data_IF_238361251536
#
_entry.id   IF_238361251536
#
_cell.length_a   1.000
_cell.length_b   1.000
_cell.length_c   1.000
_cell.angle_alpha   90.00
_cell.angle_beta   90.00
_cell.angle_gamma   90.00
#
_symmetry.space_group_name_H-M   'P 1'
#
loop_
_entity.id
_entity.type
_entity.pdbx_description
1 polymer ?
#
# COMPACT_ATOMS: atom_id res chain seq x y z
N UNK A 1 -0.08 19.13 -10.22
CA UNK A 1 -0.18 17.85 -9.28
C UNK A 1 -1.20 16.98 -9.19
N UNK A 2 -1.34 15.89 -10.00
CA UNK A 2 -2.99 14.55 -9.83
C UNK A 2 -2.75 13.91 -8.36
N UNK A 3 -3.87 13.80 -8.25
CA UNK A 3 -4.59 13.50 -7.01
C UNK A 3 -4.70 11.53 -7.47
N UNK A 4 -3.39 10.72 -6.50
CA UNK A 4 -3.84 9.38 -6.92
C UNK A 4 -4.22 8.50 -6.25
N UNK A 5 -5.01 7.96 -6.01
CA UNK A 5 -5.51 6.80 -5.03
C UNK A 5 -5.09 5.39 -5.73
N UNK A 6 -3.87 4.98 -4.15
CA UNK A 6 -3.30 3.79 -4.46
C UNK A 6 -4.11 2.75 -3.45
N UNK A 7 -4.30 1.61 -3.80
CA UNK A 7 -4.60 0.48 -3.12
C UNK A 7 -3.78 -0.66 -2.50
N UNK A 8 -2.97 -1.46 -1.63
CA UNK A 8 -2.54 -2.29 -1.98
C UNK A 8 -2.75 -3.48 -0.43
N UNK A 9 -3.17 -4.71 -1.36
CA UNK A 9 -3.32 -5.94 -0.24
C UNK A 9 -2.38 -6.60 0.54
N UNK A 10 -1.88 -7.36 1.49
CA UNK A 10 -1.12 -7.55 1.21
C UNK A 10 -1.50 -9.11 2.42
N UNK A 11 -1.25 -10.43 2.13
CA UNK A 11 -1.87 -11.56 2.09
C UNK A 11 -0.14 -12.76 1.85
N UNK A 12 0.17 -13.29 2.98
CA UNK A 12 -0.42 -13.04 4.28
C UNK A 12 0.75 -11.92 5.22
N UNK A 13 -0.20 -10.58 5.76
CA UNK A 13 0.12 -9.32 6.41
C UNK A 13 0.91 -10.03 7.53
N UNK A 14 1.16 -11.00 8.08
CA UNK A 14 2.00 -11.15 9.43
C UNK A 14 3.80 -10.93 8.79
N UNK A 15 3.71 -11.68 7.82
CA UNK A 15 4.99 -11.89 7.07
C UNK A 15 5.55 -10.51 6.66
N UNK A 16 4.77 -10.10 5.71
CA UNK A 16 4.94 -9.35 4.65
C UNK A 16 4.26 -7.57 4.88
N UNK A 17 4.06 -7.20 5.74
CA UNK A 17 3.64 -5.84 6.43
C UNK A 17 4.90 -5.15 6.88
N UNK A 18 6.09 -5.63 7.50
CA UNK A 18 7.59 -5.14 7.99
C UNK A 18 7.84 -4.62 6.64
N UNK A 19 8.21 -5.15 5.60
CA UNK A 19 8.77 -4.98 4.50
C UNK A 19 7.60 -3.74 3.97
N UNK A 20 6.11 -4.09 3.31
CA UNK A 20 5.53 -2.88 3.10
C UNK A 20 5.77 -1.55 3.58
N UNK A 21 6.12 -1.44 5.24
CA UNK A 21 6.38 -0.30 5.91
C UNK A 21 7.54 0.13 5.75
N UNK A 22 8.95 -0.75 5.46
CA UNK A 22 10.14 0.00 5.03
C UNK A 22 9.85 0.42 3.19
N UNK A 23 9.30 -0.17 2.44
CA UNK A 23 8.93 1.02 1.08
C UNK A 23 8.03 1.90 1.45
N UNK A 24 6.83 2.66 2.30
CA UNK A 24 5.87 2.97 2.58
C UNK A 24 6.76 4.74 3.30
N UNK A 25 7.70 3.73 4.27
CA UNK A 25 8.36 5.12 5.13
C UNK A 25 9.46 5.47 4.06
N UNK A 26 10.04 5.03 2.56
CA UNK A 26 10.97 5.28 1.95
C UNK A 26 10.48 6.07 1.03
N UNK A 27 8.83 5.80 0.61
CA UNK A 27 8.01 6.73 -0.34
C UNK A 27 7.28 7.62 0.74
N UNK A 28 7.59 7.88 1.44
CA UNK A 28 6.74 8.93 2.68
C UNK A 28 6.41 10.41 2.24
N UNK A 29 7.53 11.28 1.55
CA UNK A 29 7.14 12.54 1.39
C UNK A 29 5.67 12.42 0.32
N UNK A 30 5.69 11.92 -0.36
CA UNK A 30 4.78 11.77 -1.55
C UNK A 30 3.48 11.25 -0.97
N UNK A 31 3.14 10.70 0.13
CA UNK A 31 1.85 10.32 0.71
C UNK A 31 1.63 10.96 1.38
N UNK A 32 0.14 11.49 1.08
CA UNK A 32 -0.26 12.41 2.14
C UNK A 32 -1.47 11.54 3.37
N UNK A 33 -1.59 10.52 2.68
CA UNK A 33 -2.75 9.96 4.04
C UNK A 33 -2.34 8.76 4.01
N UNK A 34 -2.22 7.36 4.79
CA UNK A 34 -2.23 6.13 4.54
C UNK A 34 -3.58 5.68 5.51
N UNK A 35 -3.94 5.03 5.56
CA UNK A 35 -5.25 4.32 5.32
C UNK A 35 -5.35 2.80 5.93
N UNK A 36 -5.23 2.17 7.09
CA UNK A 36 -5.10 0.57 7.46
C UNK A 36 -6.55 0.36 7.59
N UNK A 37 -7.04 -0.72 6.79
CA UNK A 37 -8.04 -1.11 7.12
C UNK A 37 -7.79 -3.07 7.25
N UNK A 38 -8.50 -3.14 8.17
CA UNK A 38 -8.29 -4.62 8.78
C UNK A 38 -9.78 -5.32 8.71
N UNK A 39 -9.81 -6.40 7.87
CA UNK A 39 -10.59 -7.28 7.68
C UNK A 39 -11.01 -8.21 9.04
N UNK A 40 -11.18 -7.52 10.44
CA UNK A 40 -11.74 -8.79 11.14
C UNK A 40 -12.97 -9.38 10.65
N UNK A 41 -12.96 -10.88 10.33
CA UNK A 41 -14.40 -11.49 10.83
C UNK A 41 -14.57 -11.89 12.02
N UNK A 42 -15.52 -11.74 12.45
CA UNK A 42 -15.72 -11.94 13.94
C UNK A 42 -15.08 -13.41 14.51
N UNK A 43 -15.13 -14.60 14.11
CA UNK A 43 -13.98 -15.92 14.23
C UNK A 43 -12.72 -15.91 13.96
N UNK A 44 -12.34 -15.24 13.18
CA UNK A 44 -10.66 -15.35 12.50
C UNK A 44 -9.84 -14.10 12.51
N UNK A 45 -8.81 -13.54 12.92
CA UNK A 45 -7.95 -12.55 12.66
C UNK A 45 -7.41 -13.04 11.44
N UNK A 46 -8.17 -12.35 10.23
CA UNK A 46 -8.11 -12.17 8.90
C UNK A 46 -6.37 -12.01 8.82
N UNK A 47 -5.48 -12.90 7.81
CA UNK A 47 -3.80 -12.80 7.41
C UNK A 47 -3.87 -11.35 6.50
N UNK A 48 -5.23 -11.58 5.95
CA UNK A 48 -4.75 -10.04 4.51
C UNK A 48 -5.36 -8.85 5.48
N UNK A 49 -4.21 -7.84 5.06
CA UNK A 49 -4.34 -6.94 5.25
C UNK A 49 -5.02 -5.80 4.09
N UNK A 50 -5.44 -4.33 4.13
CA UNK A 50 -5.63 -3.71 3.04
C UNK A 50 -5.43 -2.34 3.44
N UNK A 51 -4.58 -1.81 2.65
CA UNK A 51 -4.58 0.07 2.73
C UNK A 51 -4.62 0.79 1.52
N UNK A 52 -4.66 2.09 2.19
CA UNK A 52 -5.07 2.98 0.92
C UNK A 52 -4.28 3.93 1.24
N UNK A 53 -4.04 4.66 -0.01
CA UNK A 53 -3.09 5.48 0.12
C UNK A 53 -3.34 6.68 -0.53
N UNK A 54 -3.19 7.76 -0.09
CA UNK A 54 -3.57 8.84 -1.01
C UNK A 54 -2.22 9.72 -1.21
N UNK A 55 -2.05 9.86 -2.60
CA UNK A 55 -0.43 10.11 -3.31
C UNK A 55 -0.79 11.52 -3.99
N UNK A 56 0.26 12.18 -3.56
CA UNK A 56 0.85 13.91 -3.95
C UNK A 56 2.29 13.68 -4.75
N UNK A 57 2.17 13.12 -5.76
CA UNK A 57 3.31 12.83 -6.40
C UNK A 57 3.07 13.15 -7.58
N UNK A 58 4.42 12.65 -8.63
CA UNK A 58 4.31 12.48 -10.44
C UNK A 58 3.55 11.12 -10.67
N UNK A 59 4.00 10.72 -11.81
CA UNK A 59 3.42 9.30 -12.20
C UNK A 59 4.81 8.93 -12.35
N UNK A 60 5.96 9.48 -11.99
CA UNK A 60 7.07 8.48 -12.04
C UNK A 60 7.21 7.91 -10.63
N UNK A 61 7.35 8.74 -9.34
CA UNK A 61 7.14 8.48 -7.99
C UNK A 61 6.32 7.47 -7.67
N UNK A 62 4.69 7.70 -8.44
CA UNK A 62 3.74 6.54 -8.19
C UNK A 62 4.28 5.33 -8.53
N UNK A 63 5.07 5.62 -9.53
CA UNK A 63 5.35 3.85 -10.79
C UNK A 63 6.35 3.88 -9.94
N UNK A 64 7.20 4.06 -9.37
CA UNK A 64 8.72 3.67 -8.14
C UNK A 64 8.13 2.90 -7.18
N UNK A 65 6.75 4.00 -7.00
CA UNK A 65 6.40 3.05 -5.26
C UNK A 65 5.76 1.79 -5.81
N UNK A 66 4.85 1.87 -6.29
CA UNK A 66 4.30 0.90 -7.27
C UNK A 66 5.37 -0.31 -7.53
N UNK A 67 6.26 -0.27 -8.35
CA UNK A 67 7.28 -1.75 -8.76
C UNK A 67 8.17 -2.26 -7.43
N UNK A 68 8.61 -1.35 -6.10
CA UNK A 68 9.07 -1.43 -5.10
C UNK A 68 7.91 -2.18 -4.28
N UNK A 69 6.82 -2.54 -4.06
CA UNK A 69 5.78 -2.79 -3.37
C UNK A 69 5.59 -4.17 -4.01
N UNK A 70 5.16 -4.00 -5.32
CA UNK A 70 4.74 -5.61 -6.23
C UNK A 70 6.04 -6.57 -6.43
N UNK A 71 7.51 -5.89 -5.67
CA UNK A 71 8.55 -7.04 -5.83
C UNK A 71 8.51 -7.73 -4.58
N UNK A 72 7.55 -6.88 -3.38
CA UNK A 72 7.69 -8.40 -2.47
C UNK A 72 6.33 -9.10 -2.39
N UNK A 73 6.49 -10.39 -2.25
CA UNK A 73 5.25 -11.51 -2.42
C UNK A 73 4.94 -11.34 -1.42
N UNK A 74 3.46 -11.32 -2.04
CA UNK A 74 2.05 -11.53 -1.29
C UNK A 74 1.39 -10.27 -1.26
N UNK A 75 2.31 -8.80 -2.11
CA UNK A 75 1.44 -8.14 -2.52
C UNK A 75 1.06 -7.52 -3.65
N UNK A 76 -0.11 -7.08 -3.61
CA UNK A 76 -1.16 -7.16 -4.75
C UNK A 76 -1.24 -4.95 -4.60
N UNK A 77 -0.97 -4.24 -5.96
CA UNK A 77 -1.38 -3.02 -6.11
C UNK A 77 -1.75 -2.83 -7.18
N UNK A 78 -2.79 -1.80 -7.17
CA UNK A 78 -3.90 -1.14 -8.24
C UNK A 78 -3.98 0.71 -7.34
N UNK A 79 -3.50 1.34 -9.08
CA UNK A 79 -4.16 2.80 -8.12
C UNK A 79 -4.91 3.37 -9.45
N UNK A 80 -5.81 4.28 -9.04
CA UNK A 80 -5.99 5.28 -10.50
C UNK A 80 -5.66 6.91 -10.25
N UNK A 81 -6.24 7.75 -10.95
CA UNK A 81 -5.19 9.13 -10.93
C UNK A 81 -7.24 9.75 -10.64
N UNK A 82 -7.49 10.78 -10.21
CA UNK A 82 -8.42 11.71 -9.79
C UNK A 82 -7.95 12.68 -10.86
#
# INVERSE_FOLDING_TARGET
METTIMALSIDPRTAHAPQVQTVLTKHGCAIKTRLGLHEASEDSCSQKGLILLHLSSDLQEVKELEDELIDIDGVRVKYMTL
#
